data_IF_775481546388
#
_entry.id   IF_775481546388
#
_cell.length_a   1.000
_cell.length_b   1.000
_cell.length_c   1.000
_cell.angle_alpha   90.00
_cell.angle_beta   90.00
_cell.angle_gamma   90.00
#
_symmetry.space_group_name_H-M   'P 1'
#
loop_
_entity.id
_entity.type
_entity.pdbx_description
1 polymer ?
#
# COMPACT_ATOMS: atom_id res chain seq x y z
N UNK A 1 -21.67 35.72 -35.91
CA UNK A 1 -21.24 34.77 -35.67
C UNK A 1 -22.20 34.92 -34.23
N UNK A 2 -22.69 33.50 -33.67
CA UNK A 2 -24.22 33.40 -32.89
C UNK A 2 -23.64 33.48 -31.19
N UNK A 3 -24.07 34.51 -31.03
CA UNK A 3 -23.75 34.70 -28.97
C UNK A 3 -23.33 33.07 -28.36
N UNK A 4 -24.18 31.89 -28.69
CA UNK A 4 -24.50 30.80 -28.13
C UNK A 4 -23.55 29.65 -28.61
N UNK A 5 -22.76 30.39 -29.75
CA UNK A 5 -22.02 29.45 -30.53
C UNK A 5 -20.26 29.83 -29.60
N UNK A 6 -20.05 31.08 -29.55
CA UNK A 6 -19.23 31.57 -28.57
C UNK A 6 -19.03 30.96 -27.10
N UNK A 7 -20.17 30.68 -26.26
CA UNK A 7 -20.28 30.29 -25.31
C UNK A 7 -20.51 28.90 -25.43
N UNK A 8 -20.67 28.05 -25.75
CA UNK A 8 -20.23 26.82 -26.34
C UNK A 8 -18.84 26.20 -26.38
N UNK A 9 -17.86 27.38 -27.48
CA UNK A 9 -16.99 26.86 -27.32
C UNK A 9 -15.74 27.72 -26.18
N UNK A 10 -16.08 28.74 -24.97
CA UNK A 10 -15.74 29.00 -24.35
C UNK A 10 -16.24 27.99 -23.31
N UNK A 11 -17.20 26.93 -22.84
CA UNK A 11 -18.00 26.36 -22.31
C UNK A 11 -16.60 24.59 -22.55
N UNK A 12 -16.40 24.56 -23.59
CA UNK A 12 -15.68 23.02 -24.06
C UNK A 12 -14.51 23.32 -23.52
N UNK A 13 -13.66 24.41 -23.80
CA UNK A 13 -11.93 24.86 -23.96
C UNK A 13 -12.02 24.92 -22.35
N UNK A 14 -13.40 25.41 -21.17
CA UNK A 14 -12.92 25.40 -19.78
C UNK A 14 -13.03 23.87 -18.89
N UNK A 15 -13.81 23.35 -19.82
CA UNK A 15 -13.87 22.11 -19.13
C UNK A 15 -12.64 20.75 -19.58
N UNK A 16 -11.98 21.28 -20.85
CA UNK A 16 -10.99 20.66 -21.22
C UNK A 16 -9.55 20.86 -20.39
N UNK A 17 -9.35 22.75 -19.97
CA UNK A 17 -8.25 23.01 -19.43
C UNK A 17 -8.57 22.14 -17.67
N UNK A 18 -9.57 22.09 -17.07
CA UNK A 18 -9.87 21.50 -16.03
C UNK A 18 -9.65 20.12 -16.00
N UNK A 19 -10.16 19.67 -17.12
CA UNK A 19 -9.41 18.03 -17.07
C UNK A 19 -8.62 17.43 -17.19
N UNK A 20 -7.77 18.22 -17.87
CA UNK A 20 -6.12 18.31 -18.13
C UNK A 20 -5.11 18.48 -16.64
N UNK A 21 -5.99 19.70 -16.10
CA UNK A 21 -5.44 19.74 -14.65
C UNK A 21 -5.38 19.03 -13.59
N UNK A 22 -6.81 17.93 -13.75
CA UNK A 22 -6.97 16.90 -12.65
C UNK A 22 -6.43 15.56 -12.97
N UNK A 23 -5.79 15.30 -14.36
CA UNK A 23 -4.55 14.35 -14.68
C UNK A 23 -3.39 14.67 -14.28
N UNK A 24 -3.21 15.86 -14.18
CA UNK A 24 -1.75 16.18 -14.03
C UNK A 24 -1.64 16.26 -12.60
N UNK A 25 -2.39 16.69 -11.69
CA UNK A 25 -2.70 16.28 -10.55
C UNK A 25 -2.70 15.11 -9.48
N UNK A 26 -3.46 14.40 -10.26
CA UNK A 26 -3.17 12.61 -10.05
C UNK A 26 -2.01 12.39 -10.17
N UNK A 27 -1.37 12.54 -11.54
CA UNK A 27 0.26 11.47 -11.59
C UNK A 27 1.34 12.03 -10.42
N UNK A 28 0.85 13.72 -10.56
CA UNK A 28 2.11 13.49 -9.46
C UNK A 28 1.98 13.15 -7.87
N UNK A 29 0.61 13.29 -7.49
CA UNK A 29 0.21 12.81 -6.31
C UNK A 29 0.85 11.26 -6.46
N UNK A 30 0.75 10.60 -7.39
CA UNK A 30 0.60 9.08 -7.73
C UNK A 30 2.44 8.91 -7.45
N UNK A 31 3.32 9.31 -8.12
CA UNK A 31 4.33 9.50 -8.16
C UNK A 31 5.22 9.68 -6.96
N UNK A 32 4.52 10.59 -6.08
CA UNK A 32 4.91 11.20 -4.81
C UNK A 32 4.82 10.61 -3.87
N UNK A 33 3.19 9.57 -4.09
CA UNK A 33 3.05 8.47 -2.93
C UNK A 33 3.71 7.11 -3.17
N UNK A 34 3.91 6.93 -4.36
CA UNK A 34 5.02 6.06 -4.40
C UNK A 34 6.26 5.91 -3.98
N UNK A 35 6.70 6.85 -4.03
CA UNK A 35 8.42 7.46 -3.37
C UNK A 35 8.21 7.60 -1.96
N UNK A 36 7.23 8.19 -0.95
CA UNK A 36 6.75 7.94 0.22
C UNK A 36 6.45 6.38 0.48
N UNK A 37 5.43 5.60 -0.09
CA UNK A 37 5.38 4.34 0.27
C UNK A 37 6.64 3.50 0.73
N UNK A 38 7.57 3.93 -0.71
CA UNK A 38 9.19 2.85 -0.75
C UNK A 38 9.57 3.82 0.48
N UNK A 39 9.66 4.70 0.96
CA UNK A 39 10.80 5.69 1.96
C UNK A 39 10.37 4.58 3.22
N UNK A 40 9.00 4.46 3.63
CA UNK A 40 7.99 3.85 5.00
C UNK A 40 7.93 2.78 4.86
N UNK A 41 8.51 1.64 3.65
CA UNK A 41 8.71 0.54 3.90
C UNK A 41 9.94 0.07 4.36
N UNK A 42 10.88 0.87 4.20
CA UNK A 42 12.27 0.72 4.54
C UNK A 42 12.62 0.68 5.93
N UNK A 43 12.22 2.11 6.40
CA UNK A 43 11.76 2.31 7.86
C UNK A 43 11.22 1.41 8.63
N UNK A 44 10.01 1.00 8.08
CA UNK A 44 9.45 -0.06 9.02
C UNK A 44 9.90 -1.69 8.96
N UNK A 45 10.75 -1.82 7.58
CA UNK A 45 11.33 -3.07 8.30
C UNK A 45 12.85 -3.22 9.60
N UNK A 46 12.73 -1.78 9.56
CA UNK A 46 13.92 -1.18 10.83
C UNK A 46 13.42 -1.16 12.18
N UNK A 47 11.60 -1.95 11.96
CA UNK A 47 11.12 -1.67 13.20
C UNK A 47 10.46 -0.83 13.31
N UNK A 48 10.72 0.93 12.70
CA UNK A 48 10.21 1.49 13.23
C UNK A 48 8.47 1.90 13.03
N UNK A 49 8.03 2.59 13.60
CA UNK A 49 6.29 3.06 13.62
C UNK A 49 5.83 4.03 12.71
N UNK A 50 6.81 5.01 12.25
CA UNK A 50 6.47 6.26 11.95
C UNK A 50 7.71 6.31 10.89
N UNK A 51 7.36 7.13 10.04
CA UNK A 51 7.80 7.66 8.67
C UNK A 51 7.41 9.15 7.95
N UNK A 52 8.78 10.09 7.89
CA UNK A 52 8.56 11.10 7.37
C UNK A 52 9.51 11.78 5.77
N UNK A 53 8.72 12.50 5.24
CA UNK A 53 9.22 12.33 3.69
C UNK A 53 8.87 14.22 4.05
N UNK A 54 10.25 14.44 3.31
CA UNK A 54 10.14 15.96 3.35
C UNK A 54 10.86 16.33 1.44
N UNK A 55 10.33 17.02 0.86
CA UNK A 55 11.13 17.26 -0.44
C UNK A 55 10.47 18.28 -1.25
N UNK A 56 11.45 19.07 -1.95
CA UNK A 56 11.18 20.31 -2.64
C UNK A 56 10.08 19.41 -3.98
N UNK A 57 9.21 20.24 -4.38
CA UNK A 57 7.89 19.97 -5.17
C UNK A 57 8.80 20.35 -6.47
N UNK A 58 10.10 21.38 -6.94
CA UNK A 58 10.56 21.43 -7.49
C UNK A 58 10.93 19.90 -8.14
N UNK A 59 11.23 19.48 -8.03
CA UNK A 59 12.50 17.95 -8.47
C UNK A 59 10.84 17.79 -9.44
N UNK A 60 9.87 16.97 -8.49
CA UNK A 60 8.65 16.41 -9.51
C UNK A 60 8.40 17.50 -10.12
N UNK A 61 8.28 18.75 -10.42
CA UNK A 61 7.52 19.70 -11.18
C UNK A 61 8.45 20.12 -12.76
N UNK A 62 9.66 20.20 -12.86
CA UNK A 62 10.28 20.45 -13.62
C UNK A 62 10.27 19.03 -14.70
N UNK A 63 9.70 18.10 -14.19
CA UNK A 63 9.42 17.04 -15.36
C UNK A 63 8.30 16.68 -16.35
N UNK A 64 7.61 17.94 -15.93
CA UNK A 64 6.12 18.44 -16.90
C UNK A 64 4.99 18.21 -16.46
N UNK A 65 5.07 18.16 -14.94
CA UNK A 65 3.96 17.42 -14.50
C UNK A 65 2.82 18.61 -13.33
N UNK A 66 3.21 19.56 -14.32
CA UNK A 66 2.26 21.17 -13.52
C UNK A 66 2.49 21.87 -14.41
N UNK A 67 1.21 23.07 -14.55
CA UNK A 67 1.64 24.45 -14.80
C UNK A 67 2.81 25.08 -14.17
N UNK A 68 3.49 25.99 -14.85
CA UNK A 68 4.36 27.17 -14.10
C UNK A 68 3.63 28.05 -13.45
N UNK A 69 4.00 28.28 -12.21
CA UNK A 69 2.95 29.35 -10.85
C UNK A 69 1.85 28.37 -10.33
N UNK A 70 2.09 27.11 -9.95
CA UNK A 70 1.73 26.67 -9.04
C UNK A 70 1.54 27.16 -7.54
N UNK A 71 2.61 27.68 -6.86
CA UNK A 71 2.85 27.91 -6.27
C UNK A 71 2.23 29.45 -5.58
N UNK A 72 1.88 29.88 -6.62
CA UNK A 72 0.73 31.20 -6.64
C UNK A 72 -0.96 30.74 -6.47
N UNK A 73 -1.24 29.56 -6.41
CA UNK A 73 -2.88 29.45 -6.68
C UNK A 73 -3.15 28.45 -5.46
N UNK A 74 -3.76 28.99 -4.55
CA UNK A 74 -4.02 28.81 -3.34
C UNK A 74 -4.90 27.55 -3.39
N UNK A 75 -5.68 27.95 -4.27
CA UNK A 75 -6.78 26.69 -4.59
C UNK A 75 -6.49 25.35 -4.90
N UNK A 76 -5.37 25.26 -5.71
CA UNK A 76 -4.81 24.11 -6.36
C UNK A 76 -4.22 23.34 -5.05
N UNK A 77 -3.19 24.29 -4.31
CA UNK A 77 -2.75 23.47 -3.26
C UNK A 77 -3.31 22.78 -2.26
N UNK A 78 -4.14 23.48 -1.99
CA UNK A 78 -5.53 22.93 -0.74
C UNK A 78 -5.70 21.65 -1.23
N UNK A 79 -6.54 21.74 -2.66
CA UNK A 79 -6.84 20.76 -3.15
C UNK A 79 -6.05 19.12 -3.56
N UNK A 80 -4.49 19.89 -3.66
CA UNK A 80 -3.39 18.64 -3.81
C UNK A 80 -3.34 18.10 -2.20
N UNK A 81 -3.01 18.59 -1.25
CA UNK A 81 -3.06 18.07 0.06
C UNK A 81 -4.44 17.81 0.11
N UNK A 82 -5.37 17.92 0.20
CA UNK A 82 -6.46 16.81 0.31
C UNK A 82 -6.36 15.89 -0.89
N UNK A 83 -6.33 15.72 -2.04
CA UNK A 83 -6.28 14.81 -2.35
C UNK A 83 -4.73 13.66 -1.93
N UNK A 84 -3.99 14.04 -1.22
CA UNK A 84 -2.37 13.56 -0.57
C UNK A 84 -2.93 12.85 0.37
N UNK A 85 -3.84 13.28 1.52
CA UNK A 85 -4.62 13.32 2.66
C UNK A 85 -5.02 11.88 2.46
N UNK A 86 -5.89 11.70 1.25
CA UNK A 86 -7.14 10.73 0.77
C UNK A 86 -6.33 9.58 0.82
N UNK A 87 -5.24 10.08 -0.46
CA UNK A 87 -4.51 8.54 -0.43
C UNK A 87 -3.48 8.06 0.26
N UNK A 88 -3.13 9.04 1.51
CA UNK A 88 -2.39 8.42 2.46
C UNK A 88 -3.13 7.70 3.42
N UNK A 89 -4.75 7.96 3.63
CA UNK A 89 -5.04 6.90 4.62
C UNK A 89 -5.88 5.73 3.67
N UNK A 90 -5.96 5.48 2.19
CA UNK A 90 -6.24 4.52 1.82
C UNK A 90 -5.12 4.21 1.67
N UNK A 91 -3.96 3.87 1.99
CA UNK A 91 -2.67 3.23 1.87
C UNK A 91 -2.61 3.32 2.98
N UNK A 92 -2.48 3.56 4.00
CA UNK A 92 -1.94 3.19 5.79
C UNK A 92 -3.45 2.88 6.25
N UNK A 93 -4.38 3.00 5.86
CA UNK A 93 -5.39 2.13 6.62
C UNK A 93 -5.96 3.12 7.98
N UNK A 94 -7.45 3.62 8.28
CA UNK A 94 -8.31 3.92 9.21
C UNK A 94 -7.21 4.40 10.42
N UNK A 95 -6.34 3.07 10.90
CA UNK A 95 -5.63 3.54 12.53
C UNK A 95 -4.78 3.57 12.40
N UNK A 96 -3.90 4.31 10.90
CA UNK A 96 -2.79 5.49 10.86
C UNK A 96 -2.79 6.52 11.48
N UNK A 97 -2.15 7.51 11.46
CA UNK A 97 -2.17 8.96 11.31
C UNK A 97 -1.11 9.29 10.59
N UNK A 98 -1.79 10.34 9.42
CA UNK A 98 -1.65 10.35 8.23
C UNK A 98 -1.84 12.23 8.35
N UNK A 99 -0.53 12.86 7.88
CA UNK A 99 -0.57 14.26 7.79
C UNK A 99 -0.08 14.64 5.92
N UNK A 100 -0.35 15.10 5.00
CA UNK A 100 0.08 15.78 4.21
C UNK A 100 0.03 17.68 4.40
N UNK A 101 1.29 17.72 4.36
CA UNK A 101 1.34 19.74 4.04
C UNK A 101 2.48 20.32 3.69
N UNK A 102 1.91 21.48 2.88
CA UNK A 102 3.08 22.41 2.58
C UNK A 102 3.88 22.81 3.42
N UNK A 103 5.62 22.74 2.72
CA UNK A 103 6.61 23.33 3.83
C UNK A 103 6.23 25.37 3.78
N UNK A 104 5.91 25.50 4.75
CA UNK A 104 6.75 27.35 5.14
C UNK A 104 8.03 27.45 4.13
N UNK A 105 7.80 28.50 3.16
CA UNK A 105 9.53 28.71 2.93
C UNK A 105 10.23 27.97 1.83
N UNK A 106 9.64 26.93 1.78
CA UNK A 106 10.50 25.84 0.34
C UNK A 106 9.19 25.44 -0.02
N UNK A 107 9.09 25.62 -1.49
CA UNK A 107 8.48 25.14 -2.41
C UNK A 107 7.73 23.69 -2.27
N UNK A 108 7.98 22.91 -1.11
CA UNK A 108 7.95 21.41 -0.58
C UNK A 108 6.99 21.16 -0.10
N UNK A 109 6.72 19.78 0.04
CA UNK A 109 5.58 18.72 0.29
C UNK A 109 6.38 18.34 2.21
N UNK A 110 5.58 18.24 2.91
CA UNK A 110 5.90 17.12 3.64
C UNK A 110 4.66 16.17 3.69
N UNK A 111 5.10 14.87 4.09
CA UNK A 111 4.51 13.72 4.01
C UNK A 111 4.50 13.25 5.87
N UNK A 112 3.40 12.55 6.24
CA UNK A 112 4.09 11.88 7.55
C UNK A 112 2.72 10.85 7.28
N UNK A 113 3.43 9.33 8.15
CA UNK A 113 2.68 8.11 8.37
C UNK A 113 2.96 7.52 9.39
N UNK A 114 1.95 7.17 10.71
CA UNK A 114 2.34 6.70 11.42
C UNK A 114 1.57 5.72 11.53
N UNK A 115 1.45 4.61 12.31
CA UNK A 115 1.14 3.04 12.11
C UNK A 115 1.07 2.67 13.43
N UNK A 116 -0.03 1.73 13.92
CA UNK A 116 -0.02 1.25 15.58
C UNK A 116 1.40 0.90 15.64
N UNK A 117 2.31 0.39 16.58
CA UNK A 117 3.02 -0.66 16.75
C UNK A 117 2.45 -2.03 16.58
N UNK A 118 2.99 -2.70 16.03
CA UNK A 118 2.33 -4.43 15.73
C UNK A 118 2.22 -4.79 17.60
N UNK A 119 0.55 -4.94 17.81
CA UNK A 119 0.36 -4.65 19.05
C UNK A 119 1.14 -6.41 19.42
N UNK A 120 2.42 -6.17 20.00
CA UNK A 120 2.84 -7.92 20.50
C UNK A 120 1.55 -8.33 21.45
N UNK A 121 0.79 -8.49 21.22
CA UNK A 121 -0.74 -8.89 21.71
C UNK A 121 0.04 -10.52 21.97
N UNK A 122 0.70 -10.61 22.94
CA UNK A 122 0.71 -12.30 23.75
C UNK A 122 -0.81 -12.07 24.09
N UNK A 123 -2.08 -12.28 22.83
CA UNK A 123 -2.79 -12.69 23.88
C UNK A 123 -2.77 -14.30 23.24
N UNK A 124 -2.51 -15.16 24.76
CA UNK A 124 -2.66 -16.29 25.11
C UNK A 124 -3.80 -16.21 24.41
N UNK A 125 -4.42 -16.34 23.47
CA UNK A 125 -5.73 -17.73 23.11
C UNK A 125 -5.35 -18.74 23.73
N UNK A 126 -5.82 -19.15 24.03
CA UNK A 126 -5.98 -20.74 24.49
C UNK A 126 -6.29 -20.67 22.63
N UNK A 127 -5.90 -22.17 22.57
CA UNK A 127 -5.95 -22.59 21.14
C UNK A 127 -7.13 -22.99 20.21
N UNK A 128 -7.60 -22.07 19.90
CA UNK A 128 -8.72 -22.00 19.41
C UNK A 128 -8.27 -22.52 17.54
N UNK A 129 -8.36 -24.12 17.77
CA UNK A 129 -8.03 -24.75 16.09
C UNK A 129 -9.51 -24.05 15.12
N UNK A 130 -9.11 -22.94 15.03
CA UNK A 130 -9.98 -22.64 13.94
C UNK A 130 -9.00 -22.61 12.63
N UNK A 131 -9.13 -24.29 11.39
CA UNK A 131 -8.28 -23.67 10.60
C UNK A 131 -8.46 -22.46 9.57
N UNK A 132 -7.17 -21.41 9.98
CA UNK A 132 -6.98 -20.11 8.87
C UNK A 132 -7.09 -21.22 7.81
N UNK A 133 -7.48 -21.37 6.90
CA UNK A 133 -7.07 -22.02 5.24
C UNK A 133 -6.26 -20.86 4.87
N UNK A 134 -5.01 -21.11 4.80
CA UNK A 134 -4.01 -20.50 4.37
C UNK A 134 -3.73 -20.55 2.91
N UNK A 135 -4.80 -20.31 2.41
CA UNK A 135 -4.70 -20.45 1.00
C UNK A 135 -4.21 -19.60 0.05
N UNK A 136 -3.32 -18.39 0.79
CA UNK A 136 -2.27 -17.70 0.33
C UNK A 136 -1.19 -18.39 -0.22
N UNK A 137 -1.32 -19.02 -1.32
CA UNK A 137 -0.75 -19.88 -2.44
C UNK A 137 1.15 -20.25 -2.70
N UNK A 138 2.03 -19.77 -0.63
CA UNK A 138 3.55 -19.91 -1.28
C UNK A 138 3.36 -20.93 0.25
N UNK A 139 4.46 -21.79 -0.22
CA UNK A 139 4.92 -23.15 0.47
C UNK A 139 6.05 -22.44 1.81
N UNK A 140 5.54 -22.62 3.28
CA UNK A 140 6.73 -21.89 3.74
C UNK A 140 7.91 -22.94 4.10
N UNK A 141 8.47 -24.09 3.59
CA UNK A 141 9.75 -24.28 3.02
C UNK A 141 10.70 -23.71 2.18
N UNK A 142 9.93 -23.92 0.80
CA UNK A 142 10.44 -23.46 -0.05
C UNK A 142 10.17 -22.07 -0.37
N UNK A 143 9.53 -21.25 -0.18
CA UNK A 143 8.39 -19.70 -0.89
C UNK A 143 8.08 -20.35 -2.27
N UNK A 144 8.04 -21.09 -2.85
CA UNK A 144 7.48 -21.38 -4.02
C UNK A 144 5.67 -21.36 -4.29
N UNK A 145 5.05 -21.40 -5.11
CA UNK A 145 3.83 -20.98 -5.11
C UNK A 145 3.61 -22.58 -6.28
N UNK A 146 2.47 -23.35 -6.03
CA UNK A 146 2.54 -24.84 -5.98
C UNK A 146 1.16 -25.34 -5.56
N UNK A 147 0.78 -26.77 -5.93
CA UNK A 147 -0.20 -27.23 -5.68
C UNK A 147 0.20 -27.70 -4.19
N UNK A 148 -0.99 -27.95 -3.29
CA UNK A 148 -0.37 -27.62 -1.91
C UNK A 148 -1.26 -28.93 -1.11
N UNK A 149 -0.23 -29.45 -0.03
CA UNK A 149 -0.69 -30.68 0.74
C UNK A 149 -1.00 -30.58 2.06
N UNK A 150 -2.14 -30.55 2.85
CA UNK A 150 -2.00 -30.46 3.97
C UNK A 150 -1.49 -31.51 5.18
N UNK A 151 -0.62 -31.10 6.06
CA UNK A 151 -0.43 -32.03 7.00
C UNK A 151 -1.47 -32.35 8.27
N UNK A 152 -1.77 -33.51 8.50
CA UNK A 152 -2.55 -34.20 9.80
C UNK A 152 -1.84 -34.37 11.31
N UNK A 153 -2.40 -34.13 12.12
CA UNK A 153 -3.62 -33.45 12.21
C UNK A 153 -3.55 -31.96 12.53
N UNK A 154 -2.43 -31.29 12.38
CA UNK A 154 -2.43 -29.62 12.22
C UNK A 154 -2.63 -29.13 11.81
N UNK A 155 -2.92 -29.68 10.06
CA UNK A 155 -3.78 -28.37 9.37
C UNK A 155 -2.82 -27.84 7.88
N UNK A 156 -1.63 -27.84 8.32
CA UNK A 156 0.00 -26.68 7.69
C UNK A 156 -0.60 -27.43 6.13
N UNK A 157 -0.27 -26.47 5.28
CA UNK A 157 0.31 -26.65 4.16
C UNK A 157 1.58 -26.20 3.46
N UNK A 158 1.91 -27.40 2.78
CA UNK A 158 3.37 -27.46 2.21
C UNK A 158 3.11 -27.36 0.75
N UNK A 159 4.01 -27.25 -0.34
CA UNK A 159 4.08 -27.69 -1.42
C UNK A 159 3.88 -29.17 -1.88
N UNK A 160 3.97 -30.24 -2.54
CA UNK A 160 3.83 -31.58 -2.82
C UNK A 160 5.37 -31.99 -2.49
N UNK A 161 6.55 -31.61 -3.37
CA UNK A 161 7.73 -31.45 -2.98
C UNK A 161 8.40 -31.37 -1.78
N UNK A 162 7.91 -30.35 -0.78
CA UNK A 162 8.30 -30.26 0.52
C UNK A 162 7.83 -31.23 1.12
N UNK A 163 6.01 -31.70 0.98
CA UNK A 163 5.68 -32.53 1.97
C UNK A 163 6.42 -33.65 1.91
N UNK A 164 7.19 -34.50 1.16
CA UNK A 164 7.98 -35.71 1.35
C UNK A 164 8.44 -35.92 1.98
N UNK A 165 9.28 -34.58 2.79
CA UNK A 165 10.16 -34.76 3.81
C UNK A 165 9.30 -34.91 5.46
N UNK A 166 8.08 -34.32 5.30
CA UNK A 166 7.30 -34.50 6.27
C UNK A 166 6.63 -35.67 6.30
N UNK A 167 7.18 -36.72 6.48
CA UNK A 167 6.21 -37.77 6.62
C UNK A 167 5.86 -38.56 8.22
N UNK A 168 4.57 -39.42 8.37
CA UNK A 168 4.14 -39.83 9.65
C UNK A 168 5.57 -40.11 10.67
N UNK A 169 5.02 -39.33 11.88
CA UNK A 169 6.44 -39.62 12.76
C UNK A 169 7.09 -38.43 12.72
N UNK A 170 7.60 -37.48 11.94
CA UNK A 170 7.82 -36.20 11.41
C UNK A 170 7.67 -35.25 12.20
N UNK A 171 8.45 -33.65 12.45
CA UNK A 171 7.54 -32.92 12.91
C UNK A 171 7.20 -31.82 12.02
N UNK A 172 5.80 -31.40 12.23
CA UNK A 172 5.42 -30.12 10.80
C UNK A 172 6.54 -28.98 11.29
N UNK A 173 6.69 -28.40 10.41
CA UNK A 173 7.83 -27.32 10.05
C UNK A 173 7.23 -25.89 10.41
N UNK A 174 5.87 -26.09 10.53
CA UNK A 174 5.41 -24.77 10.92
C UNK A 174 4.87 -24.85 12.16
N UNK A 175 4.53 -25.65 12.76
CA UNK A 175 3.97 -25.82 14.39
C UNK A 175 4.95 -26.63 15.26
N UNK A 176 5.27 -27.63 14.86
CA UNK A 176 6.33 -28.71 15.38
C UNK A 176 5.27 -30.00 15.83
N UNK A 177 4.20 -29.30 15.50
CA UNK A 177 3.49 -31.08 16.12
C UNK A 177 3.72 -32.26 15.30
N UNK A 178 3.25 -33.40 15.71
CA UNK A 178 3.45 -34.55 15.86
C UNK A 178 3.02 -34.66 14.01
N UNK A 179 3.58 -35.50 12.74
CA UNK A 179 2.50 -35.76 11.26
C UNK A 179 2.20 -37.10 11.32
N UNK A 180 0.67 -37.07 11.76
CA UNK A 180 0.62 -38.42 11.67
C UNK A 180 0.08 -38.96 10.17
N UNK A 181 -0.15 -37.98 8.83
CA UNK A 181 -0.67 -38.01 7.98
C UNK A 181 -0.30 -36.94 6.76
N UNK A 182 -0.64 -36.94 5.94
CA UNK A 182 -1.09 -35.76 4.49
C UNK A 182 -1.93 -35.99 3.76
N UNK A 183 -2.92 -35.06 3.28
CA UNK A 183 -3.75 -35.12 2.56
C UNK A 183 -3.87 -33.98 1.08
N UNK A 184 -3.87 -34.37 0.11
CA UNK A 184 -4.15 -33.27 -0.92
C UNK A 184 -4.88 -32.79 -0.92
N UNK A 185 -4.28 -31.50 -1.21
CA UNK A 185 -6.01 -30.80 -1.24
C UNK A 185 -6.18 -30.78 -3.02
N UNK A 186 -7.00 -30.59 -3.15
CA UNK A 186 -7.51 -30.30 -4.77
C UNK A 186 -7.56 -28.49 -4.98
N UNK A 187 -7.13 -28.07 -5.93
CA UNK A 187 -7.68 -26.51 -6.42
C UNK A 187 -8.37 -26.85 -7.45
#
# INVERSE_FOLDING_TARGET
MDFLQQLNEVSCQAWEQQQQQHVEHEGAAEALMEEFQKGCLLVAQEGQTECRYEDDLYIYFNHGNFSNGWEKKPKFQDKFVVLLETRLRETFGPNSQTSASLTEGRHGIALAAKWPEPTHRVVQHPISHAPRSNMNSQCPVCLCRAEVVALTPCGHVLCVSCSTNFHRGTTCPVCREQVAGRQNLFS
#
